data_IF_761059062247
#
_entry.id   IF_761059062247
#
_cell.length_a   1.000
_cell.length_b   1.000
_cell.length_c   1.000
_cell.angle_alpha   90.00
_cell.angle_beta   90.00
_cell.angle_gamma   90.00
#
_symmetry.space_group_name_H-M   'P 1'
#
loop_
_entity.id
_entity.type
_entity.pdbx_description
1 polymer ?
#
# COMPACT_ATOMS: atom_id res chain seq x y z
N UNK A 1 -19.01 3.01 4.77
CA UNK A 1 -17.26 2.48 4.74
C UNK A 1 -17.62 0.83 5.02
N UNK A 2 -16.69 0.21 4.75
CA UNK A 2 -16.63 -1.11 5.08
C UNK A 2 -15.13 -1.79 5.65
N UNK A 3 -15.62 -2.31 7.00
CA UNK A 3 -14.65 -2.99 7.59
C UNK A 3 -14.49 -4.59 7.25
N UNK A 4 -13.16 -4.88 7.02
CA UNK A 4 -12.49 -6.05 6.72
C UNK A 4 -12.17 -6.87 7.86
N UNK A 5 -12.47 -7.25 8.56
CA UNK A 5 -11.20 -8.53 8.99
C UNK A 5 -10.81 -9.49 8.68
N UNK A 6 -8.93 -9.19 8.31
CA UNK A 6 -8.11 -9.79 7.68
C UNK A 6 -7.42 -11.16 8.00
N UNK A 7 -7.74 -11.00 9.37
CA UNK A 7 -7.04 -12.21 10.45
C UNK A 7 -6.86 -13.44 9.61
N UNK A 8 -7.83 -13.99 8.84
CA UNK A 8 -8.29 -15.45 8.79
C UNK A 8 -8.31 -15.14 7.02
N UNK A 9 -8.02 -14.23 6.47
CA UNK A 9 -8.34 -14.08 4.68
C UNK A 9 -6.26 -13.91 4.47
N UNK A 10 -6.21 -15.15 2.88
CA UNK A 10 -5.69 -15.01 2.16
C UNK A 10 -5.34 -13.69 1.23
N UNK A 11 -4.86 -13.72 0.62
CA UNK A 11 -4.47 -12.25 0.30
C UNK A 11 -5.58 -12.09 -1.39
N UNK A 12 -5.62 -13.28 -1.38
CA UNK A 12 -6.53 -12.91 -3.00
C UNK A 12 -8.03 -12.49 -2.10
N UNK A 13 -8.60 -13.67 -0.99
CA UNK A 13 -9.65 -13.17 -0.64
C UNK A 13 -10.00 -11.86 -0.15
N UNK A 14 -8.76 -11.26 0.32
CA UNK A 14 -8.91 -9.79 0.69
C UNK A 14 -9.10 -9.09 -0.54
N UNK A 15 -7.91 -8.80 -1.36
CA UNK A 15 -8.32 -8.38 -2.81
C UNK A 15 -9.81 -7.98 -3.36
N UNK A 16 -10.12 -9.74 -3.70
CA UNK A 16 -11.45 -9.88 -4.25
C UNK A 16 -12.83 -8.47 -3.23
N UNK A 17 -12.58 -8.86 -1.98
CA UNK A 17 -13.46 -7.68 -1.50
C UNK A 17 -12.93 -6.30 -1.47
N UNK A 18 -11.88 -6.16 -1.43
CA UNK A 18 -11.22 -4.90 -2.03
C UNK A 18 -11.72 -4.33 -3.34
N UNK A 19 -12.42 -5.14 -4.43
CA UNK A 19 -12.80 -4.99 -5.56
C UNK A 19 -14.19 -4.48 -5.64
N UNK A 20 -15.22 -5.05 -4.43
CA UNK A 20 -16.58 -4.49 -4.42
C UNK A 20 -16.91 -3.11 -4.28
N UNK A 21 -18.15 -2.44 -5.29
CA UNK A 21 -18.15 -1.24 -4.81
C UNK A 21 -18.21 -0.08 -3.45
N UNK A 22 -17.15 0.05 -2.94
CA UNK A 22 -17.24 0.62 -1.91
C UNK A 22 -16.36 1.70 -2.45
N UNK A 23 -15.91 2.82 -1.54
CA UNK A 23 -15.22 3.97 -2.06
C UNK A 23 -14.67 3.62 -0.40
N UNK A 24 -14.57 4.04 0.72
CA UNK A 24 -13.90 3.39 2.26
C UNK A 24 -13.53 2.22 2.77
N UNK A 25 -12.75 1.82 2.60
CA UNK A 25 -12.26 -0.03 3.57
C UNK A 25 -11.61 0.23 4.90
N UNK A 26 -11.62 0.09 5.77
CA UNK A 26 -10.79 -0.71 6.85
C UNK A 26 -10.54 -1.98 7.18
N UNK A 27 -9.10 -2.59 6.41
CA UNK A 27 -8.79 -3.78 7.43
C UNK A 27 -8.23 -3.52 8.35
N UNK A 28 -8.83 -4.49 9.21
CA UNK A 28 -8.01 -5.27 10.64
C UNK A 28 -7.57 -6.39 11.03
N UNK A 29 -6.64 -6.56 11.80
CA UNK A 29 -5.91 -7.98 11.65
C UNK A 29 -5.25 -8.15 10.79
N UNK A 30 -4.67 -7.19 9.81
CA UNK A 30 -3.67 -7.50 8.43
C UNK A 30 -2.55 -8.26 8.99
N UNK A 31 -1.61 -9.37 8.45
CA UNK A 31 -0.61 -9.73 9.14
C UNK A 31 0.14 -10.63 7.83
N UNK A 32 0.26 -9.53 6.91
CA UNK A 32 1.35 -10.00 5.77
C UNK A 32 0.50 -10.52 4.38
N UNK A 33 -0.38 -9.93 4.61
CA UNK A 33 -1.24 -10.27 2.99
C UNK A 33 -1.01 -9.41 1.88
N UNK A 34 -0.41 -9.61 0.61
CA UNK A 34 0.58 -9.05 -0.20
C UNK A 34 -0.46 -8.52 -0.97
N UNK A 35 -0.41 -7.76 -1.88
CA UNK A 35 -0.96 -7.17 -3.42
C UNK A 35 -2.03 -6.11 -2.46
N UNK A 36 -2.26 -5.52 -1.61
CA UNK A 36 -3.14 -5.19 -1.26
C UNK A 36 -3.55 -3.86 -2.01
N UNK A 37 -4.87 -3.90 -2.18
CA UNK A 37 -4.67 -2.47 -3.21
C UNK A 37 -4.54 -2.54 -4.51
N UNK A 38 -3.54 -3.59 -4.90
CA UNK A 38 -2.72 -3.81 -6.44
C UNK A 38 -4.07 -3.49 -7.45
N UNK A 39 -3.60 -1.94 -8.56
CA UNK A 39 -4.67 -2.20 -9.48
C UNK A 39 -5.43 -0.98 -9.46
N UNK A 40 -5.70 -0.94 -7.94
CA UNK A 40 -7.14 -0.36 -7.77
C UNK A 40 -7.12 1.53 -7.93
N UNK A 41 -8.58 2.02 -8.25
CA UNK A 41 -9.08 3.43 -8.29
C UNK A 41 -9.81 4.03 -7.63
N UNK A 42 -10.08 4.88 -7.21
CA UNK A 42 -11.27 5.60 -6.76
C UNK A 42 -11.58 4.89 -5.24
N UNK A 43 -10.51 4.87 -4.85
CA UNK A 43 -10.87 4.17 -3.17
C UNK A 43 -10.24 4.72 -2.13
N UNK A 44 -10.42 4.71 -1.13
CA UNK A 44 -9.50 4.87 0.32
C UNK A 44 -9.36 3.70 1.12
N UNK A 45 -8.20 3.06 1.48
CA UNK A 45 -8.33 1.84 2.24
C UNK A 45 -6.91 2.48 3.33
N UNK A 46 -7.37 2.31 4.55
CA UNK A 46 -7.09 2.42 5.76
C UNK A 46 -6.54 0.54 5.71
N UNK A 47 -5.48 0.12 6.49
CA UNK A 47 -5.04 -0.71 6.58
C UNK A 47 -4.46 -0.91 8.02
N UNK A 48 -5.01 -1.32 9.20
CA UNK A 48 -4.23 -1.93 10.18
C UNK A 48 -3.92 -2.89 11.22
N UNK A 49 -2.81 -3.36 11.05
CA UNK A 49 -1.36 -4.10 10.57
C UNK A 49 -0.41 -3.83 9.92
N UNK A 50 0.13 -5.25 9.85
CA UNK A 50 1.41 -5.42 8.61
C UNK A 50 1.02 -6.05 7.44
N UNK A 51 0.71 -4.73 6.27
CA UNK A 51 1.39 -5.66 5.17
C UNK A 51 2.02 -6.27 4.72
N UNK A 52 1.73 -6.88 3.70
CA UNK A 52 2.59 -7.75 2.93
C UNK A 52 3.53 -6.79 1.80
N UNK A 53 4.12 -7.73 0.90
CA UNK A 53 4.51 -7.13 -0.17
C UNK A 53 3.79 -6.92 -1.49
N UNK A 54 4.18 -5.55 -1.82
CA UNK A 54 3.88 -5.15 -3.28
C UNK A 54 2.32 -4.24 -2.37
N UNK A 55 2.37 -3.67 -1.40
CA UNK A 55 1.13 -3.12 -0.99
C UNK A 55 1.07 -1.89 -2.37
N UNK A 56 -0.26 -1.21 -2.47
CA UNK A 56 -0.57 -0.47 -3.85
C UNK A 56 0.14 -0.78 -5.11
N UNK A 57 0.54 -1.97 -5.61
CA UNK A 57 1.38 -1.98 -6.93
C UNK A 57 0.23 -1.58 -8.06
N UNK A 58 0.61 -1.17 -9.32
CA UNK A 58 -0.10 -0.25 -10.12
C UNK A 58 -1.26 0.47 -9.89
N UNK A 59 -0.75 0.98 -8.50
CA UNK A 59 -2.55 1.75 -8.24
C UNK A 59 -2.81 2.97 -8.92
N UNK A 60 -3.65 2.85 -9.33
CA UNK A 60 -4.46 4.01 -9.99
C UNK A 60 -5.10 4.91 -9.85
N UNK A 61 -4.86 6.18 -8.88
CA UNK A 61 -5.58 6.91 -8.55
C UNK A 61 -6.10 6.59 -7.35
N UNK A 62 -5.85 5.65 -5.95
CA UNK A 62 -6.59 5.98 -4.67
C UNK A 62 -5.35 6.12 -3.61
N UNK A 63 -6.02 5.80 -2.72
CA UNK A 63 -5.28 6.28 -1.48
C UNK A 63 -5.07 5.05 -0.49
N UNK A 64 -4.02 4.71 0.13
CA UNK A 64 -3.84 3.56 1.01
C UNK A 64 -2.85 4.32 2.11
N UNK A 65 -3.58 4.34 3.65
CA UNK A 65 -3.06 4.14 4.62
C UNK A 65 -2.69 2.63 5.49
N UNK A 66 -1.17 2.81 5.62
CA UNK A 66 -1.39 1.31 6.80
C UNK A 66 -0.70 2.09 8.12
N UNK A 67 -1.32 1.59 9.16
CA UNK A 67 -0.80 1.91 10.45
C UNK A 67 0.27 1.37 11.10
N UNK A 68 1.06 0.40 10.71
CA UNK A 68 2.36 -0.11 10.84
C UNK A 68 3.05 -0.37 9.81
N UNK A 69 4.20 -1.10 9.82
CA UNK A 69 5.26 -1.56 9.16
C UNK A 69 4.38 -1.93 7.43
N UNK A 70 4.99 -1.54 6.42
CA UNK A 70 4.74 -2.28 5.63
C UNK A 70 6.07 -3.22 4.56
N UNK A 71 5.93 -4.04 3.92
CA UNK A 71 7.14 -5.15 3.65
C UNK A 71 7.38 -4.40 2.29
N UNK A 72 8.04 -5.43 1.28
CA UNK A 72 8.80 -4.78 0.19
C UNK A 72 8.11 -4.74 -1.01
N UNK A 73 8.46 -3.51 -1.74
CA UNK A 73 7.92 -3.31 -2.73
C UNK A 73 6.73 -2.34 -3.08
N UNK A 74 6.83 -1.65 -1.91
CA UNK A 74 5.62 -0.66 -1.53
C UNK A 74 5.38 0.53 -3.22
N UNK A 75 4.30 0.14 -3.47
CA UNK A 75 3.80 0.95 -4.63
C UNK A 75 4.75 0.67 -6.02
N UNK A 76 5.27 -0.54 -6.13
CA UNK A 76 5.43 -1.18 -7.41
C UNK A 76 4.81 -0.84 -8.58
N UNK A 77 5.50 0.07 -9.53
CA UNK A 77 4.42 0.45 -10.83
C UNK A 77 3.48 1.86 -10.30
N UNK A 78 3.45 1.90 -9.01
CA UNK A 78 2.25 2.84 -9.10
C UNK A 78 1.85 4.18 -9.98
N UNK A 79 1.05 4.51 -10.64
CA UNK A 79 0.75 5.38 -11.56
C UNK A 79 0.27 6.65 -11.06
N UNK A 80 -0.42 6.42 -10.00
CA UNK A 80 -1.51 7.78 -9.31
C UNK A 80 -1.42 7.35 -8.41
N UNK A 81 -1.94 8.55 -7.62
CA UNK A 81 -2.77 8.43 -6.09
C UNK A 81 -2.04 8.37 -4.50
N UNK A 82 -2.24 8.12 -3.75
CA UNK A 82 -0.78 8.47 -2.36
C UNK A 82 -0.98 7.06 -1.63
N UNK A 83 0.53 6.57 -1.24
CA UNK A 83 0.32 5.48 -0.19
C UNK A 83 1.10 6.38 0.88
N UNK A 84 0.44 6.25 2.31
CA UNK A 84 1.05 7.01 3.80
C UNK A 84 1.33 5.58 4.50
N UNK A 85 2.92 5.44 5.06
CA UNK A 85 3.37 4.35 5.59
C UNK A 85 3.56 5.18 7.51
N UNK A 86 2.92 5.03 8.71
CA UNK A 86 3.22 5.18 9.78
C UNK A 86 3.91 4.20 10.18
N UNK A 87 4.84 4.04 10.02
CA UNK A 87 5.77 2.80 10.00
C UNK A 87 6.96 2.72 8.85
N UNK A 88 7.45 1.52 8.63
CA UNK A 88 8.47 1.53 8.01
C UNK A 88 8.17 0.63 7.06
N UNK A 89 8.43 1.19 5.29
CA UNK A 89 8.72 -0.14 4.82
C UNK A 89 10.03 -0.18 3.98
N UNK A 90 9.87 -1.47 3.24
CA UNK A 90 11.27 -2.98 3.54
C UNK A 90 11.74 -2.41 2.08
N UNK A 91 12.64 -2.73 1.63
CA UNK A 91 12.61 -3.02 -0.02
C UNK A 91 12.13 -2.85 -1.32
N UNK A 92 12.88 -1.79 -2.32
CA UNK A 92 12.32 -1.35 -3.19
C UNK A 92 11.21 -0.37 -3.31
N UNK A 93 10.88 0.06 -1.77
CA UNK A 93 9.51 1.16 -1.89
C UNK A 93 9.73 1.85 -3.23
N UNK A 94 8.80 2.18 -4.21
CA UNK A 94 8.68 2.67 -5.20
C UNK A 94 9.37 2.39 -6.71
N UNK A 95 9.79 1.49 -6.31
CA UNK A 95 10.19 0.93 -7.90
C UNK A 95 9.69 1.17 -9.19
N UNK A 96 10.14 1.49 -10.05
CA UNK A 96 9.90 1.53 -11.56
C UNK A 96 8.09 2.59 -11.09
N UNK A 97 8.07 3.61 -10.11
CA UNK A 97 6.95 4.09 -10.11
C UNK A 97 7.02 5.13 -11.03
N UNK A 98 5.52 5.71 -11.51
CA UNK A 98 5.54 6.18 -12.70
C UNK A 98 4.79 7.82 -12.65
N UNK A 99 4.12 7.56 -11.08
CA UNK A 99 3.94 8.63 -10.51
C UNK A 99 2.75 8.72 -9.41
N UNK A 100 1.93 9.73 -8.67
CA UNK A 100 1.65 9.46 -7.09
C UNK A 100 2.59 9.78 -6.08
N UNK A 101 2.59 9.47 -5.13
CA UNK A 101 3.38 9.89 -3.85
C UNK A 101 3.06 8.81 -2.81
N UNK A 102 4.61 8.65 -2.63
CA UNK A 102 4.50 7.34 -1.51
C UNK A 102 5.46 8.11 -0.23
N UNK A 103 4.50 8.34 1.08
CA UNK A 103 5.51 8.81 2.41
C UNK A 103 5.69 7.61 3.63
N UNK A 104 7.43 7.68 3.68
CA UNK A 104 7.33 6.65 4.95
C UNK A 104 7.58 7.73 6.33
N UNK A 105 6.76 7.23 7.20
CA UNK A 105 7.47 7.91 8.19
C UNK A 105 8.57 7.18 9.06
N UNK A 106 8.62 6.61 9.27
CA UNK A 106 10.59 6.11 9.42
C UNK A 106 11.52 5.76 8.99
N UNK A 107 11.39 4.21 8.08
CA UNK A 107 12.94 4.23 7.68
C UNK A 107 12.02 3.79 5.78
N UNK A 108 13.01 3.66 4.82
CA UNK A 108 12.25 2.88 3.24
C UNK A 108 13.78 2.26 3.24
N UNK A 109 13.86 0.85 3.22
CA UNK A 109 14.95 0.25 3.31
C UNK A 109 15.86 0.33 1.91
N UNK A 110 16.51 -0.73 1.63
CA UNK A 110 17.50 -0.19 0.30
C UNK A 110 16.50 0.04 -1.20
N UNK A 111 17.36 0.29 -1.71
CA UNK A 111 17.10 0.28 -3.47
C UNK A 111 15.41 0.92 -3.27
N UNK A 112 14.86 1.61 -2.18
CA UNK A 112 13.85 3.04 -2.60
C UNK A 112 14.05 3.80 -3.82
N UNK A 113 13.18 3.66 -4.74
CA UNK A 113 13.28 4.80 -5.68
C UNK A 113 13.66 4.24 -6.64
N UNK A 114 14.44 3.01 -7.16
CA UNK A 114 14.74 2.83 -8.34
C UNK A 114 14.17 2.55 -9.19
N UNK A 115 14.63 3.13 -10.72
CA UNK A 115 13.73 3.15 -12.08
C UNK A 115 12.43 4.36 -11.75
N UNK A 116 12.30 4.98 -10.71
CA UNK A 116 10.98 5.60 -10.43
C UNK A 116 10.97 7.09 -10.88
N UNK A 117 10.01 7.51 -11.93
CA UNK A 117 10.18 9.16 -12.06
C UNK A 117 10.25 10.21 -11.01
N UNK A 118 9.88 9.92 -9.56
CA UNK A 118 9.94 10.93 -8.83
C UNK A 118 9.65 10.17 -7.54
N UNK A 119 10.12 10.22 -6.50
CA UNK A 119 10.95 9.57 -5.09
C UNK A 119 10.46 10.85 -3.64
N UNK A 120 9.68 10.55 -3.23
CA UNK A 120 9.78 11.43 -1.94
C UNK A 120 9.52 10.60 -0.89
N UNK A 121 10.41 11.21 0.20
CA UNK A 121 10.25 10.24 1.73
C UNK A 121 10.24 11.35 2.57
N UNK A 122 9.50 11.38 3.49
CA UNK A 122 9.28 12.39 4.63
C UNK A 122 9.33 11.61 6.10
N UNK A 123 10.22 12.07 6.78
CA UNK A 123 10.89 12.05 8.24
C UNK A 123 10.05 12.43 9.48
N UNK A 124 9.69 11.99 10.13
CA UNK A 124 9.44 12.99 11.58
C UNK A 124 10.19 13.24 12.37
#
# INVERSE_FOLDING_TARGET
MKVIDAAALDYKTLNEVLRQPEHDYVIEGCCGQRFIGAGMSDRNITVNGISGNALGAYLNNASITVNANAQDAVGDTMNAGKILIHGSAGDAAGYAMRGGKIYVRDHAGYRAGIHMKEYKRKFR
#
